data_IF_499025914319
#
_entry.id   IF_499025914319
#
_cell.length_a   1.000
_cell.length_b   1.000
_cell.length_c   1.000
_cell.angle_alpha   90.00
_cell.angle_beta   90.00
_cell.angle_gamma   90.00
#
_symmetry.space_group_name_H-M   'P 1'
#
loop_
_entity.id
_entity.type
_entity.pdbx_description
1 polymer ?
#
# COMPACT_ATOMS: atom_id res chain seq x y z
N UNK A 1 27.02 -4.58 -7.32
CA UNK A 1 26.45 -4.56 -5.88
C UNK A 1 24.88 -4.26 -6.29
N UNK A 2 24.03 -4.50 -5.51
CA UNK A 2 22.37 -3.49 -6.01
C UNK A 2 22.67 -2.16 -5.40
N UNK A 3 21.72 -0.73 -6.14
CA UNK A 3 21.63 0.39 -5.98
C UNK A 3 21.20 0.47 -4.09
N UNK A 4 21.83 1.70 -4.07
CA UNK A 4 21.47 2.33 -2.45
C UNK A 4 19.59 1.76 -2.14
N UNK A 5 18.94 2.01 -2.71
CA UNK A 5 17.58 1.74 -2.38
C UNK A 5 17.17 0.35 -2.30
N UNK A 6 17.44 -0.37 -3.46
CA UNK A 6 17.63 -2.15 -2.97
C UNK A 6 18.53 -2.56 -2.10
N UNK A 7 19.45 -1.96 -1.97
CA UNK A 7 20.62 -2.63 -0.46
C UNK A 7 20.23 -2.40 0.82
N UNK A 8 19.25 -1.29 1.02
CA UNK A 8 18.46 -0.77 2.04
C UNK A 8 17.19 -1.69 2.16
N UNK A 9 16.36 -1.45 1.28
CA UNK A 9 15.80 -2.94 1.34
C UNK A 9 15.83 -4.23 1.49
N UNK A 10 17.28 -4.80 1.32
CA UNK A 10 17.43 -5.97 1.25
C UNK A 10 17.20 -6.31 3.16
N UNK A 11 18.44 -5.21 3.46
CA UNK A 11 18.93 -5.02 4.74
C UNK A 11 17.71 -4.97 5.44
N UNK A 12 16.59 -3.78 5.62
CA UNK A 12 15.20 -3.86 6.25
C UNK A 12 14.71 -5.24 6.38
N UNK A 13 14.70 -6.08 5.33
CA UNK A 13 13.85 -7.00 5.33
C UNK A 13 15.23 -8.81 6.14
N UNK A 14 16.28 -8.22 5.85
CA UNK A 14 16.54 -8.93 6.75
C UNK A 14 16.67 -8.80 8.73
N UNK A 15 16.39 -7.88 8.42
CA UNK A 15 16.94 -7.42 9.91
C UNK A 15 15.16 -7.84 10.81
N UNK A 16 14.18 -7.57 9.89
CA UNK A 16 12.85 -7.91 10.11
C UNK A 16 12.61 -9.50 10.50
N UNK A 17 13.70 -10.32 9.72
CA UNK A 17 13.56 -11.57 9.75
C UNK A 17 14.18 -12.39 10.95
N UNK A 18 15.81 -11.40 11.00
CA UNK A 18 16.34 -11.91 12.22
C UNK A 18 15.63 -11.34 13.65
N UNK A 19 15.06 -10.31 13.91
CA UNK A 19 14.40 -10.36 15.10
C UNK A 19 13.14 -10.71 15.21
N UNK A 20 12.91 -11.26 14.06
CA UNK A 20 11.28 -12.07 14.02
C UNK A 20 10.05 -10.93 14.63
N UNK A 21 10.00 -10.26 13.86
CA UNK A 21 8.88 -9.20 13.77
C UNK A 21 7.52 -10.22 13.42
N UNK A 22 6.35 -9.81 14.43
CA UNK A 22 5.07 -10.31 14.11
C UNK A 22 4.73 -9.92 13.52
N UNK A 23 4.93 -8.37 13.00
CA UNK A 23 4.28 -6.89 12.03
C UNK A 23 5.34 -6.25 11.60
N UNK A 24 5.25 -5.76 9.81
CA UNK A 24 6.45 -5.28 9.31
C UNK A 24 5.56 -4.07 8.97
N UNK A 25 5.57 -2.43 8.56
CA UNK A 25 4.77 -1.75 8.16
C UNK A 25 5.76 -1.36 6.94
N UNK A 26 5.84 -1.72 5.90
CA UNK A 26 6.90 -1.40 4.66
C UNK A 26 6.37 0.03 3.56
N UNK A 27 7.47 1.10 3.96
CA UNK A 27 6.47 1.95 2.75
C UNK A 27 7.53 2.37 1.44
N UNK A 28 6.47 1.98 0.77
CA UNK A 28 6.74 2.18 -0.74
C UNK A 28 8.09 3.40 -0.77
N UNK A 29 8.85 2.87 -1.61
CA UNK A 29 10.05 4.36 -1.90
C UNK A 29 9.28 4.99 -3.05
N UNK A 30 9.56 5.01 -4.17
CA UNK A 30 8.74 5.91 -5.64
C UNK A 30 8.09 4.70 -6.41
N UNK A 31 6.10 5.07 -6.45
CA UNK A 31 5.26 4.70 -7.45
C UNK A 31 4.84 3.39 -6.38
N UNK A 32 5.20 1.98 -6.69
CA UNK A 32 4.26 0.76 -6.61
C UNK A 32 4.91 -0.07 -7.27
N UNK A 33 4.38 -0.14 -8.30
CA UNK A 33 4.44 -1.52 -9.15
C UNK A 33 5.94 -1.97 -9.31
N UNK A 34 6.76 -1.12 -9.50
CA UNK A 34 8.59 -1.36 -9.92
C UNK A 34 9.38 -0.64 -8.49
N UNK A 35 8.53 -0.36 -7.75
CA UNK A 35 9.49 -0.46 -6.43
C UNK A 35 10.62 -1.90 -6.20
N UNK A 36 11.05 -1.18 -5.20
CA UNK A 36 12.23 -2.36 -4.91
C UNK A 36 11.38 -3.33 -3.45
N UNK A 37 10.33 -2.61 -3.05
CA UNK A 37 9.91 -3.05 -1.50
C UNK A 37 8.69 -3.91 -2.45
N UNK A 38 8.52 -3.71 -3.58
CA UNK A 38 6.85 -4.67 -3.98
C UNK A 38 7.12 -5.92 -4.47
N UNK A 39 8.51 -6.51 -3.83
CA UNK A 39 8.60 -8.15 -3.98
C UNK A 39 8.42 -9.11 -2.79
N UNK A 40 6.67 -8.49 -1.98
CA UNK A 40 6.33 -8.57 -1.03
C UNK A 40 4.95 -9.54 -1.74
N UNK A 41 4.83 -10.68 -1.73
CA UNK A 41 3.91 -11.75 -2.47
C UNK A 41 2.50 -12.04 -1.72
N UNK A 42 2.55 -11.89 -0.72
CA UNK A 42 1.09 -12.30 0.15
C UNK A 42 1.76 -11.04 1.53
N UNK A 43 0.90 -9.73 0.84
CA UNK A 43 0.67 -8.77 2.01
C UNK A 43 -0.65 -9.06 2.92
N UNK A 44 -0.63 -8.60 4.29
CA UNK A 44 -2.11 -9.00 4.70
C UNK A 44 -2.94 -7.88 4.11
N UNK A 45 -2.43 -6.42 3.98
CA UNK A 45 -3.08 -5.46 3.78
C UNK A 45 -2.04 -4.50 2.74
N UNK A 46 -2.40 -3.55 1.71
CA UNK A 46 -2.12 -2.63 1.11
C UNK A 46 -2.58 -1.36 0.99
N UNK A 47 -2.23 0.07 1.50
CA UNK A 47 -2.17 1.48 1.55
C UNK A 47 -2.15 2.07 0.60
N UNK A 48 -2.28 2.82 -0.49
CA UNK A 48 -2.19 4.25 -1.14
C UNK A 48 -3.04 5.58 -0.42
N UNK A 49 -2.32 6.60 -0.02
CA UNK A 49 -2.49 7.60 1.12
C UNK A 49 -2.83 8.58 -0.02
N UNK A 50 -1.83 8.94 -0.94
CA UNK A 50 -2.18 10.41 -1.82
C UNK A 50 -1.64 9.93 -3.20
N UNK A 51 -2.25 10.57 -4.23
CA UNK A 51 -1.28 10.66 -5.71
C UNK A 51 -1.65 11.96 -5.86
N UNK A 52 -0.92 12.84 -6.40
CA UNK A 52 -0.26 13.91 -6.35
C UNK A 52 0.62 14.00 -8.19
N UNK A 53 0.32 14.50 -9.10
CA UNK A 53 1.28 15.40 -10.17
C UNK A 53 0.22 15.19 -11.21
N UNK A 54 0.90 15.74 -12.64
CA UNK A 54 0.11 16.01 -13.53
C UNK A 54 -0.19 15.16 -14.17
N UNK A 55 -0.28 13.71 -14.48
CA UNK A 55 -0.32 12.24 -14.85
C UNK A 55 -1.54 11.70 -14.03
N UNK A 56 -2.85 11.67 -13.51
CA UNK A 56 -3.34 11.17 -12.13
C UNK A 56 -3.46 10.02 -12.42
N UNK A 57 -3.98 9.69 -13.86
CA UNK A 57 -4.17 7.97 -14.24
C UNK A 57 -3.10 6.79 -14.38
N UNK A 58 -1.95 7.67 -14.31
CA UNK A 58 -0.38 6.47 -14.81
C UNK A 58 0.36 6.50 -13.51
N UNK A 59 -0.15 7.73 -12.40
CA UNK A 59 0.33 7.16 -11.08
C UNK A 59 -0.57 6.55 -10.54
N UNK A 60 -1.83 6.98 -10.83
CA UNK A 60 -2.73 5.81 -10.08
C UNK A 60 -2.42 4.46 -10.24
N UNK A 61 -1.85 3.82 -11.40
CA UNK A 61 -1.58 2.74 -12.20
C UNK A 61 -0.58 2.66 -11.29
N UNK A 62 0.74 3.45 -11.56
CA UNK A 62 1.90 2.67 -10.76
C UNK A 62 1.62 2.38 -9.59
N UNK A 63 0.96 3.46 -8.73
CA UNK A 63 0.93 3.13 -6.96
C UNK A 63 0.06 1.89 -6.72
N UNK A 64 -1.33 1.56 -7.66
CA UNK A 64 -1.85 0.58 -7.12
C UNK A 64 -1.25 -0.70 -7.82
N UNK A 65 0.31 -0.72 -8.45
CA UNK A 65 0.88 -2.15 -8.38
C UNK A 65 1.14 -2.53 -7.29
N UNK A 66 0.66 -2.41 -6.14
CA UNK A 66 1.48 -3.01 -4.88
C UNK A 66 0.11 -3.77 -4.50
N UNK A 67 -1.00 -3.90 -4.79
CA UNK A 67 -2.45 -4.99 -4.78
C UNK A 67 -1.34 -6.26 -5.44
N UNK A 68 -2.42 -6.57 -4.35
CA UNK A 68 -2.13 -8.91 -4.78
C UNK A 68 -3.12 -8.92 -4.41
N UNK A 69 -3.83 -10.83 -5.40
CA UNK A 69 -4.97 -11.26 -5.31
C UNK A 69 -5.36 -11.55 -4.07
N UNK A 70 -4.46 -11.94 -2.98
CA UNK A 70 -4.94 -11.87 -1.69
C UNK A 70 -5.05 -10.97 -0.51
N UNK A 71 -4.87 -9.73 -1.15
CA UNK A 71 -5.09 -8.51 -0.02
C UNK A 71 -5.73 -7.89 -0.83
N UNK A 72 -6.09 -7.14 0.66
CA UNK A 72 -7.31 -6.22 0.70
C UNK A 72 -6.56 -4.59 0.11
N UNK A 73 -6.64 -4.11 -1.15
CA UNK A 73 -6.50 -2.56 -1.23
C UNK A 73 -6.99 -1.52 -0.52
N UNK A 74 -6.17 -0.72 0.09
CA UNK A 74 -7.48 0.44 1.05
C UNK A 74 -6.77 1.46 0.09
N UNK A 75 -7.48 2.96 0.34
CA UNK A 75 -6.94 3.86 -0.01
C UNK A 75 -8.07 4.84 0.94
N UNK A 76 -7.50 6.18 0.68
CA UNK A 76 -8.24 7.16 1.12
C UNK A 76 -9.26 7.69 -0.31
N UNK A 77 -9.63 9.07 -0.28
CA UNK A 77 -10.76 9.76 -0.94
C UNK A 77 -9.35 10.14 -2.29
N UNK A 78 -9.75 9.95 -3.43
CA UNK A 78 -8.65 10.22 -4.85
C UNK A 78 -9.71 10.83 -5.88
N UNK A 79 -9.13 11.66 -6.46
CA UNK A 79 -9.47 11.79 -7.63
C UNK A 79 -10.12 10.86 -8.22
N UNK A 80 -11.71 11.14 -9.06
CA UNK A 80 -12.85 10.16 -10.08
C UNK A 80 -11.83 9.53 -10.42
N UNK A 81 -10.49 10.15 -11.21
CA UNK A 81 -10.23 8.99 -12.28
C UNK A 81 -8.78 8.74 -11.97
N UNK A 82 -8.18 8.79 -10.77
CA UNK A 82 -7.42 7.68 -9.54
C UNK A 82 -8.34 6.51 -9.37
N UNK A 83 -9.23 6.85 -8.94
CA UNK A 83 -10.29 5.86 -8.14
C UNK A 83 -10.38 4.74 -9.28
N UNK A 84 -11.29 5.48 -10.32
CA UNK A 84 -11.26 4.21 -11.79
C UNK A 84 -10.21 3.30 -12.11
N UNK A 85 -8.96 3.88 -11.79
CA UNK A 85 -7.81 3.40 -12.22
C UNK A 85 -7.42 2.15 -11.32
N UNK A 86 -7.38 2.54 -10.17
CA UNK A 86 -7.15 1.75 -9.03
C UNK A 86 -8.16 1.09 -8.84
N UNK A 87 -9.42 0.81 -9.01
CA UNK A 87 -10.58 -0.38 -8.85
C UNK A 87 -10.03 -1.26 -10.55
N UNK A 88 -10.04 -0.72 -11.26
CA UNK A 88 -9.92 -1.90 -12.43
C UNK A 88 -8.87 -2.50 -12.36
N UNK A 89 -7.45 -1.67 -11.93
CA UNK A 89 -6.37 -2.54 -11.44
C UNK A 89 -6.77 -3.61 -10.65
N UNK A 90 -7.25 -3.57 -9.34
CA UNK A 90 -7.76 -4.56 -8.31
C UNK A 90 -8.65 -5.33 -9.16
N UNK A 91 -9.50 -5.77 -9.62
CA UNK A 91 -10.22 -6.01 -10.28
C UNK A 91 -9.58 -7.12 -10.87
N UNK A 92 -8.81 -6.96 -12.31
CA UNK A 92 -8.03 -7.83 -13.06
C UNK A 92 -6.87 -8.86 -12.07
N UNK A 93 -6.61 -8.26 -10.81
CA UNK A 93 -6.01 -9.04 -10.33
C UNK A 93 -7.11 -9.61 -9.45
N UNK A 94 -8.28 -9.72 -8.91
CA UNK A 94 -9.11 -10.63 -8.18
C UNK A 94 -8.85 -9.98 -7.03
N UNK A 95 -8.02 -8.47 -6.40
CA UNK A 95 -7.96 -7.98 -5.22
C UNK A 95 -9.35 -6.76 -4.65
N UNK A 96 -9.52 -7.39 -3.42
CA UNK A 96 -10.42 -6.77 -2.70
C UNK A 96 -9.89 -4.66 -2.93
N UNK A 97 -10.95 -4.03 -3.34
CA UNK A 97 -10.81 -3.16 -3.21
C UNK A 97 -12.29 -2.07 -2.14
N UNK A 98 -11.11 -0.88 -1.34
CA UNK A 98 -11.89 -0.14 -0.07
C UNK A 98 -11.59 1.30 0.10
N UNK A 99 -12.40 1.90 0.01
CA UNK A 99 -12.48 3.53 0.17
C UNK A 99 -12.18 3.46 1.75
N UNK A 100 -11.08 3.87 2.78
CA UNK A 100 -11.69 3.65 3.76
C UNK A 100 -12.29 5.31 4.90
N UNK A 101 -12.83 5.32 5.51
CA UNK A 101 -13.50 6.79 6.39
C UNK A 101 -12.67 7.81 6.14
N UNK A 102 -12.90 8.93 5.98
CA UNK A 102 -12.05 9.85 5.94
C UNK A 102 -11.61 10.62 7.69
N UNK A 103 -12.21 10.12 8.89
CA UNK A 103 -12.07 10.92 9.78
C UNK A 103 -11.77 8.96 11.04
N UNK A 104 -11.19 9.21 11.66
CA UNK A 104 -10.86 8.37 12.89
C UNK A 104 -12.33 7.37 13.82
N UNK A 105 -12.69 8.87 14.01
CA UNK A 105 -14.29 8.70 14.65
C UNK A 105 -15.89 7.69 13.62
N UNK A 106 -15.09 7.61 12.49
CA UNK A 106 -16.40 6.97 11.82
C UNK A 106 -16.15 5.26 11.71
N UNK A 107 -14.79 4.98 12.39
CA UNK A 107 -14.51 3.53 12.49
C UNK A 107 -15.30 3.33 13.45
N UNK A 108 -15.72 1.73 13.40
CA UNK A 108 -16.25 0.90 14.32
C UNK A 108 -15.08 -0.07 14.84
N UNK A 109 -14.19 0.50 16.26
CA UNK A 109 -13.74 0.22 16.61
C UNK A 109 -13.97 -1.19 17.46
N UNK A 110 -13.34 -2.20 17.36
CA UNK A 110 -13.97 -3.17 18.35
C UNK A 110 -13.80 -3.00 20.40
N UNK A 111 -12.44 -1.98 20.43
CA UNK A 111 -12.35 -1.49 21.88
C UNK A 111 -11.96 0.16 21.33
N UNK A 112 -13.26 0.27 21.86
CA UNK A 112 -12.96 2.36 22.22
C UNK A 112 -12.30 2.98 22.85
N UNK A 113 -10.78 2.32 23.25
CA UNK A 113 -9.90 2.80 24.37
C UNK A 113 -9.05 2.37 22.84
N UNK A 114 -8.83 2.75 21.76
CA UNK A 114 -7.39 3.48 20.92
C UNK A 114 -7.47 4.63 21.09
N UNK A 115 -6.75 5.12 21.74
CA UNK A 115 -5.92 6.59 21.96
C UNK A 115 -4.91 6.59 21.00
N UNK A 116 -5.11 7.46 19.97
CA UNK A 116 -4.15 7.62 18.87
C UNK A 116 -3.84 9.33 19.42
N UNK A 117 -2.69 9.41 19.98
CA UNK A 117 -2.30 10.88 20.63
C UNK A 117 -1.87 11.61 19.47
#
# INVERSE_FOLDING_TARGET
>A
MPGYFKFLTIMAFYIFYVEKVDVAIVEVGIGGENDCTNIIQNPIVCGITTILGSTIPEIAWHKAGIAKSNCTLLTVEQPPEAIEVIKQRCKEINSKFLIVPSTINSYKWPNSNIKLE
#
